data_IF_203921534420
#
_entry.id   IF_203921534420
#
_cell.length_a   1.000
_cell.length_b   1.000
_cell.length_c   1.000
_cell.angle_alpha   90.00
_cell.angle_beta   90.00
_cell.angle_gamma   90.00
#
_symmetry.space_group_name_H-M   'P 1'
#
loop_
_entity.id
_entity.type
_entity.pdbx_description
1 polymer ?
#
# COMPACT_ATOMS: atom_id res chain seq x y z
N UNK A 1 5.96 -8.17 13.32
CA UNK A 1 6.09 -9.11 12.37
C UNK A 1 6.31 -8.04 11.35
N UNK A 2 7.25 -9.21 10.46
CA UNK A 2 7.72 -8.88 8.90
C UNK A 2 6.48 -8.69 7.71
N UNK A 3 6.28 -7.55 7.44
CA UNK A 3 5.56 -7.47 6.30
C UNK A 3 6.26 -6.56 5.19
N UNK A 4 5.63 -7.22 3.81
CA UNK A 4 5.80 -6.93 2.31
C UNK A 4 4.70 -6.51 1.97
N UNK A 5 4.77 -5.02 1.95
CA UNK A 5 3.52 -4.57 0.73
C UNK A 5 3.36 -4.14 -0.25
N UNK A 6 2.42 -4.97 -0.98
CA UNK A 6 1.98 -4.60 -2.61
C UNK A 6 1.02 -3.35 -2.99
N UNK A 7 1.90 -2.42 -3.43
CA UNK A 7 1.06 -1.20 -4.25
C UNK A 7 0.35 -0.85 -5.07
N UNK A 8 -0.80 -1.25 -6.12
CA UNK A 8 -0.69 -0.59 -6.64
C UNK A 8 -1.83 0.85 -7.46
N UNK A 9 -1.33 1.71 -7.81
CA UNK A 9 -1.59 2.81 -8.47
C UNK A 9 -2.38 3.10 -9.30
N UNK A 10 -3.21 3.18 -9.27
CA UNK A 10 -4.49 2.83 -10.59
C UNK A 10 -4.97 4.85 -11.08
N UNK A 11 -5.44 5.34 -11.95
CA UNK A 11 -6.28 6.25 -12.02
C UNK A 11 -6.82 6.77 -11.51
N UNK A 12 -7.89 6.19 -10.82
CA UNK A 12 -8.83 6.54 -9.92
C UNK A 12 -8.44 5.69 -8.31
N UNK A 13 -8.21 4.50 -8.47
CA UNK A 13 -7.65 4.16 -7.12
C UNK A 13 -6.37 3.24 -6.79
N UNK A 14 -6.59 3.20 -5.47
CA UNK A 14 -5.03 2.66 -5.16
C UNK A 14 -5.49 1.38 -4.25
N UNK A 15 -5.12 0.26 -4.82
CA UNK A 15 -4.90 -1.27 -3.80
C UNK A 15 -3.76 -1.50 -3.11
N UNK A 16 -3.99 -2.11 -1.45
CA UNK A 16 -2.73 -1.91 -1.01
C UNK A 16 -2.69 -3.55 -0.50
N UNK A 17 -1.89 -4.22 -1.13
CA UNK A 17 -1.98 -5.91 -0.58
C UNK A 17 -0.72 -6.12 0.31
N UNK A 18 -0.92 -6.78 1.82
CA UNK A 18 -0.17 -7.31 3.12
C UNK A 18 0.59 -8.23 2.52
N UNK A 19 1.67 -9.10 2.62
CA UNK A 19 1.93 -10.17 2.70
C UNK A 19 2.59 -10.76 3.93
N UNK A 20 2.94 -11.72 4.55
CA UNK A 20 4.06 -12.48 4.96
C UNK A 20 4.83 -12.76 4.19
N UNK A 21 5.80 -12.95 5.11
CA UNK A 21 7.73 -13.37 4.37
C UNK A 21 7.29 -15.02 3.81
N UNK A 22 6.16 -15.57 4.44
CA UNK A 22 5.63 -17.01 3.83
C UNK A 22 4.76 -16.73 2.46
N UNK A 23 4.85 -15.45 1.92
CA UNK A 23 4.22 -15.21 0.59
C UNK A 23 2.58 -15.06 1.37
N UNK A 24 1.77 -15.77 2.19
CA UNK A 24 0.61 -15.70 2.60
C UNK A 24 -0.29 -14.32 2.83
N UNK A 25 -1.25 -14.07 2.36
CA UNK A 25 -1.82 -12.30 2.11
C UNK A 25 -2.25 -12.03 3.70
N UNK A 26 -2.21 -11.12 4.20
CA UNK A 26 -2.70 -10.80 5.00
C UNK A 26 -3.92 -10.37 5.02
N UNK A 27 -4.12 -9.01 3.84
CA UNK A 27 -5.40 -8.51 3.90
C UNK A 27 -5.22 -7.66 2.30
N UNK A 28 -6.44 -7.34 1.94
CA UNK A 28 -6.09 -6.29 0.69
C UNK A 28 -6.81 -4.90 1.07
N UNK A 29 -6.88 -3.68 0.70
CA UNK A 29 -7.64 -2.70 1.01
C UNK A 29 -7.78 -2.57 -0.91
N UNK A 30 -8.90 -1.28 -0.75
CA UNK A 30 -8.78 -0.73 -1.83
C UNK A 30 -9.44 0.39 -1.71
N UNK A 31 -9.04 1.61 -1.60
CA UNK A 31 -9.58 2.85 -1.83
C UNK A 31 -9.41 3.53 -2.89
N UNK A 32 -10.56 4.49 -3.21
CA UNK A 32 -10.78 5.35 -4.83
C UNK A 32 -10.74 6.74 -4.37
N UNK A 33 -10.02 7.35 -4.99
CA UNK A 33 -9.46 8.79 -4.31
C UNK A 33 -9.31 9.68 -6.12
N UNK A 34 -9.44 10.79 -6.37
CA UNK A 34 -8.90 11.72 -7.43
C UNK A 34 -7.66 12.00 -7.08
N UNK A 35 -7.28 12.12 -6.72
CA UNK A 35 -5.37 12.69 -6.31
C UNK A 35 -4.64 11.04 -5.63
N UNK A 36 -3.79 10.81 -6.34
CA UNK A 36 -3.12 9.23 -6.63
C UNK A 36 -2.06 9.10 -5.28
N UNK A 37 -1.26 10.90 -4.79
CA UNK A 37 -0.50 10.84 -3.84
C UNK A 37 -1.26 10.81 -2.79
N UNK A 38 -2.47 12.01 -2.34
CA UNK A 38 -3.00 11.95 -1.06
C UNK A 38 -3.89 10.70 -0.85
N UNK A 39 -4.15 9.92 -1.79
CA UNK A 39 -5.01 8.19 -1.97
C UNK A 39 -3.87 7.65 -1.51
N UNK A 40 -2.75 7.11 -2.13
CA UNK A 40 -1.76 6.26 -1.38
C UNK A 40 -1.18 6.63 -0.13
N UNK A 41 -1.08 7.18 0.47
CA UNK A 41 -0.69 8.07 1.65
C UNK A 41 -2.40 7.75 2.91
N UNK A 42 -2.99 8.08 2.25
CA UNK A 42 -5.00 8.06 3.33
C UNK A 42 -4.94 6.32 3.54
N UNK A 43 -4.13 5.42 1.85
CA UNK A 43 -4.53 4.15 2.12
C UNK A 43 -3.82 3.49 3.11
N UNK A 44 -2.49 3.98 2.79
CA UNK A 44 -1.60 3.04 3.71
C UNK A 44 -1.69 3.68 5.11
N UNK A 45 -2.19 4.67 5.80
CA UNK A 45 -2.43 4.98 7.13
C UNK A 45 -3.73 3.73 7.53
N UNK A 46 -4.39 4.32 6.66
CA UNK A 46 -6.19 3.27 7.09
C UNK A 46 -5.36 1.85 7.04
N UNK A 47 -4.87 1.06 5.83
CA UNK A 47 -4.67 -0.22 6.18
C UNK A 47 -3.56 -0.47 7.22
N UNK A 48 -2.40 0.02 7.63
CA UNK A 48 -1.64 -0.33 8.96
C UNK A 48 -2.37 0.14 10.14
N UNK A 49 -3.46 1.20 10.47
CA UNK A 49 -4.01 0.85 11.51
C UNK A 49 -5.25 -0.43 11.43
N UNK A 50 -6.18 0.02 10.38
CA UNK A 50 -6.86 -1.31 10.37
C UNK A 50 -6.55 -2.94 10.57
N UNK A 51 -4.77 -3.09 10.07
CA UNK A 51 -4.44 -4.39 10.40
C UNK A 51 -3.63 -4.48 11.79
N UNK A 52 -3.81 -3.60 12.10
CA UNK A 52 -2.87 -3.19 13.96
C UNK A 52 -1.02 -3.48 13.65
N UNK A 53 -0.96 -2.83 12.34
CA UNK A 53 0.83 -2.80 11.95
C UNK A 53 1.72 -1.35 12.27
N UNK A 54 2.57 -1.04 12.69
CA UNK A 54 3.23 0.17 12.71
C UNK A 54 4.00 0.08 11.20
N UNK A 55 4.57 1.30 10.98
CA UNK A 55 5.87 1.45 9.62
C UNK A 55 6.82 0.33 9.91
N UNK A 56 7.32 0.39 11.11
CA UNK A 56 8.25 -0.81 11.39
C UNK A 56 7.94 -2.15 11.51
N UNK A 57 7.27 -2.77 11.00
CA UNK A 57 6.39 -3.72 10.84
C UNK A 57 6.42 -4.43 9.11
N UNK A 58 6.88 -3.25 8.34
CA UNK A 58 6.56 -2.93 7.22
C UNK A 58 8.45 -2.76 6.43
N UNK A 59 8.41 -4.21 5.67
CA UNK A 59 9.87 -4.64 5.39
C UNK A 59 10.31 -4.20 4.24
N UNK A 60 9.21 -4.49 3.41
CA UNK A 60 9.37 -4.15 1.38
C UNK A 60 7.99 -3.47 1.47
N UNK A 61 8.39 -2.45 0.58
CA UNK A 61 7.33 -2.03 0.02
C UNK A 61 7.73 -1.76 -2.18
N UNK A 62 6.52 -2.51 -2.77
CA UNK A 62 6.63 -2.83 -4.17
C UNK A 62 5.91 -1.75 -4.54
N UNK A 63 5.82 -1.15 -5.61
CA UNK A 63 4.73 0.06 -6.30
C UNK A 63 4.77 -0.62 -7.78
N UNK A 64 3.70 -0.54 -7.96
CA UNK A 64 2.64 -0.44 -9.67
C UNK A 64 2.00 0.39 -9.66
N UNK A 65 1.55 0.57 -11.18
CA UNK A 65 0.59 1.24 -11.83
C UNK A 65 1.07 2.67 -11.89
N UNK A 66 -0.02 2.99 -12.95
CA UNK A 66 0.52 4.67 -13.38
C UNK A 66 0.80 5.62 -12.61
N UNK A 67 0.51 5.75 -11.58
CA UNK A 67 1.07 6.95 -10.09
C UNK A 67 2.44 6.28 -9.96
N UNK A 68 2.88 5.31 -10.10
CA UNK A 68 3.97 4.92 -9.22
C UNK A 68 5.10 5.65 -9.81
N UNK A 69 5.44 5.94 -10.81
CA UNK A 69 6.60 6.75 -11.10
C UNK A 69 6.02 8.62 -10.06
N UNK A 70 5.29 9.18 -9.39
CA UNK A 70 5.00 9.99 -8.78
C UNK A 70 5.65 9.92 -7.64
N UNK A 71 5.21 8.77 -7.12
CA UNK A 71 5.56 8.24 -5.44
C UNK A 71 7.26 7.97 -5.97
N UNK A 72 7.68 7.35 -6.32
CA UNK A 72 9.67 6.77 -6.53
C UNK A 72 10.07 8.15 -7.46
N UNK A 73 9.84 9.03 -7.43
CA UNK A 73 10.63 10.31 -7.82
C UNK A 73 10.78 11.45 -6.53
N UNK A 74 10.16 10.86 -5.56
CA UNK A 74 10.23 11.42 -4.08
C UNK A 74 11.89 10.73 -3.83
#
# INVERSE_FOLDING_TARGET
MDVILGIDIGGSTTKIVGLRTDGSVISMLRVRAEDQVTSLYGALGNYLTSNRLSLRDVRRVVLTGVGASYVEGD
#
